data_IF_370435972571
#
_entry.id   IF_370435972571
#
_cell.length_a   1.000
_cell.length_b   1.000
_cell.length_c   1.000
_cell.angle_alpha   90.00
_cell.angle_beta   90.00
_cell.angle_gamma   90.00
#
_symmetry.space_group_name_H-M   'P 1'
#
loop_
_entity.id
_entity.type
_entity.pdbx_description
1 polymer ?
#
# COMPACT_ATOMS: atom_id res chain seq x y z
N UNK A 1 -10.44 36.82 -11.41
CA UNK A 1 -10.88 35.45 -11.80
C UNK A 1 -11.67 34.25 -11.47
N UNK A 2 -12.44 34.72 -12.89
CA UNK A 2 -14.11 33.68 -12.49
C UNK A 2 -14.35 32.78 -13.99
N UNK A 3 -13.64 32.28 -14.78
CA UNK A 3 -13.91 31.28 -15.54
C UNK A 3 -14.03 30.00 -15.18
N UNK A 4 -13.41 29.45 -13.85
CA UNK A 4 -13.36 28.28 -14.14
C UNK A 4 -14.55 27.35 -12.93
N UNK A 5 -15.77 28.33 -12.17
CA UNK A 5 -17.05 28.12 -11.81
C UNK A 5 -18.49 27.97 -12.91
N UNK A 6 -17.82 28.54 -14.13
CA UNK A 6 -19.01 28.24 -15.04
C UNK A 6 -18.85 27.20 -15.75
N UNK A 7 -17.88 26.51 -15.63
CA UNK A 7 -17.65 25.11 -16.66
C UNK A 7 -17.93 23.70 -16.28
N UNK A 8 -18.08 23.53 -14.97
CA UNK A 8 -19.00 22.81 -14.16
C UNK A 8 -20.05 22.09 -14.74
N UNK A 9 -20.94 23.92 -15.15
CA UNK A 9 -22.42 23.16 -15.35
C UNK A 9 -22.67 22.98 -16.24
N UNK A 10 -22.26 22.35 -17.05
CA UNK A 10 -22.17 21.65 -18.72
C UNK A 10 -21.98 19.93 -18.83
N UNK A 11 -21.33 19.36 -17.57
CA UNK A 11 -21.44 18.08 -17.73
C UNK A 11 -22.36 17.08 -17.96
N UNK A 12 -22.66 16.71 -19.23
CA UNK A 12 -23.61 15.77 -19.02
C UNK A 12 -23.01 14.57 -19.46
N UNK A 13 -23.43 13.58 -18.26
CA UNK A 13 -22.87 12.29 -18.01
C UNK A 13 -24.09 11.47 -18.76
N UNK A 14 -23.92 10.85 -19.82
CA UNK A 14 -25.14 9.77 -20.70
C UNK A 14 -24.50 8.58 -20.61
N UNK A 15 -23.49 8.21 -20.17
CA UNK A 15 -22.73 6.51 -19.51
C UNK A 15 -22.23 6.63 -18.54
N UNK A 16 -22.07 5.13 -18.22
CA UNK A 16 -21.37 5.04 -16.88
C UNK A 16 -20.02 5.20 -17.10
N UNK A 17 -19.44 5.72 -16.26
CA UNK A 17 -17.67 5.51 -16.00
C UNK A 17 -17.30 4.74 -15.19
N UNK A 18 -16.18 4.43 -15.33
CA UNK A 18 -15.42 3.21 -14.30
C UNK A 18 -13.82 3.43 -14.82
N UNK A 19 -12.80 2.53 -14.28
CA UNK A 19 -11.69 2.30 -14.93
C UNK A 19 -11.64 1.52 -15.89
N UNK A 20 -10.85 2.45 -17.27
CA UNK A 20 -10.62 2.66 -18.64
C UNK A 20 -11.40 3.22 -19.00
N UNK A 21 -12.63 4.04 -18.73
CA UNK A 21 -13.25 4.86 -19.71
C UNK A 21 -12.53 5.98 -19.95
N UNK A 22 -12.17 6.72 -20.62
CA UNK A 22 -11.37 7.79 -21.10
C UNK A 22 -12.52 8.72 -22.49
N UNK A 23 -12.55 10.15 -22.00
CA UNK A 23 -13.05 11.45 -23.26
C UNK A 23 -13.11 12.45 -22.34
N UNK A 24 -14.28 13.30 -23.28
CA UNK A 24 -14.57 14.71 -22.44
C UNK A 24 -15.19 14.55 -21.45
N UNK A 25 -15.86 12.98 -21.00
CA UNK A 25 -17.20 13.08 -20.08
C UNK A 25 -15.96 13.17 -18.93
N UNK A 26 -15.00 11.88 -19.04
CA UNK A 26 -14.52 11.66 -17.67
C UNK A 26 -13.73 13.09 -17.50
N UNK A 27 -13.06 13.72 -18.07
CA UNK A 27 -12.12 15.11 -17.90
C UNK A 27 -13.41 15.79 -17.21
N UNK A 28 -14.49 15.77 -17.30
CA UNK A 28 -15.72 16.92 -16.76
C UNK A 28 -15.87 16.61 -15.84
N UNK A 29 -15.89 14.90 -15.22
CA UNK A 29 -16.31 14.26 -14.06
C UNK A 29 -14.77 15.00 -12.80
N UNK A 30 -13.26 14.44 -13.39
CA UNK A 30 -12.40 14.83 -12.86
C UNK A 30 -12.29 16.28 -12.32
N UNK A 31 -12.39 17.21 -13.31
CA UNK A 31 -12.88 18.39 -12.81
C UNK A 31 -13.53 18.56 -11.77
N UNK A 32 -15.25 18.37 -12.07
CA UNK A 32 -16.33 18.24 -10.80
C UNK A 32 -16.09 17.56 -9.31
N UNK A 33 -14.97 16.48 -9.45
CA UNK A 33 -14.10 15.91 -8.08
C UNK A 33 -13.00 17.01 -7.71
N UNK A 34 -12.60 17.28 -8.47
CA UNK A 34 -11.56 18.48 -7.60
C UNK A 34 -12.40 19.73 -6.68
N UNK A 35 -13.36 20.18 -7.65
CA UNK A 35 -14.19 21.28 -7.14
C UNK A 35 -14.98 20.89 -6.13
N UNK A 36 -15.35 19.80 -6.20
CA UNK A 36 -16.84 18.93 -4.89
C UNK A 36 -15.49 18.59 -3.67
N UNK A 37 -14.17 19.21 -3.57
CA UNK A 37 -13.70 18.37 -2.43
C UNK A 37 -13.58 16.94 -2.69
N UNK A 38 -13.18 16.24 -3.34
CA UNK A 38 -13.20 14.73 -3.69
C UNK A 38 -11.81 14.64 -3.08
N UNK A 39 -11.73 13.42 -2.43
CA UNK A 39 -9.97 12.81 -1.76
C UNK A 39 -9.19 12.56 -3.06
N UNK A 40 -7.70 13.18 -2.91
CA UNK A 40 -6.84 13.40 -4.03
C UNK A 40 -7.20 14.78 -4.69
N UNK A 41 -5.97 15.42 -5.35
CA UNK A 41 -6.31 15.97 -6.52
C UNK A 41 -6.14 15.01 -7.94
N UNK A 42 -6.90 15.39 -8.85
CA UNK A 42 -6.93 14.42 -10.15
C UNK A 42 -6.73 15.63 -11.10
N UNK A 43 -5.76 14.93 -11.94
CA UNK A 43 -5.33 15.62 -13.03
C UNK A 43 -6.70 15.09 -13.85
N UNK A 44 -6.70 16.55 -14.82
CA UNK A 44 -7.58 16.05 -15.54
C UNK A 44 -7.20 16.14 -17.32
N UNK A 45 -6.91 15.06 -17.28
CA UNK A 45 -6.77 14.75 -18.48
C UNK A 45 -7.92 13.44 -19.06
N UNK A 46 -9.06 13.11 -18.57
CA UNK A 46 -9.79 12.76 -19.58
C UNK A 46 -9.38 10.99 -19.64
N UNK A 47 -8.65 10.64 -18.83
CA UNK A 47 -8.61 9.16 -18.49
C UNK A 47 -9.15 8.58 -16.92
N UNK A 48 -9.98 7.67 -17.16
CA UNK A 48 -10.73 6.71 -15.59
C UNK A 48 -9.18 6.11 -15.01
N UNK A 49 -8.38 6.26 -14.58
CA UNK A 49 -7.79 5.52 -14.06
C UNK A 49 -7.78 5.26 -12.60
N UNK A 50 -7.06 4.58 -11.48
CA UNK A 50 -7.30 4.27 -10.04
C UNK A 50 -7.60 5.28 -9.16
N UNK A 51 -6.96 6.46 -9.61
CA UNK A 51 -7.03 7.96 -8.48
C UNK A 51 -8.54 8.11 -9.02
N UNK A 52 -8.92 8.60 -10.18
CA UNK A 52 -9.90 9.13 -10.71
C UNK A 52 -11.53 7.99 -10.18
N UNK A 53 -10.91 6.85 -9.77
CA UNK A 53 -11.82 5.75 -9.09
C UNK A 53 -12.16 6.06 -7.90
N UNK A 54 -10.76 6.38 -7.03
CA UNK A 54 -11.05 6.71 -5.99
C UNK A 54 -11.75 7.78 -5.13
N UNK A 55 -10.88 9.16 -6.02
CA UNK A 55 -11.91 10.19 -5.72
C UNK A 55 -13.81 10.10 -6.22
N UNK A 56 -14.24 9.23 -7.45
CA UNK A 56 -15.34 8.96 -7.13
C UNK A 56 -16.27 8.35 -6.73
N UNK A 57 -15.22 7.51 -5.74
CA UNK A 57 -15.76 6.40 -4.52
C UNK A 57 -15.92 7.67 -3.18
N UNK A 58 -14.86 8.65 -2.91
CA UNK A 58 -14.76 9.26 -2.11
C UNK A 58 -16.28 10.38 -2.43
N UNK A 59 -16.20 11.17 -3.23
CA UNK A 59 -17.60 11.69 -3.48
C UNK A 59 -18.66 11.04 -3.05
N UNK A 60 -19.23 9.78 -3.87
CA UNK A 60 -20.17 8.97 -3.28
C UNK A 60 -20.25 8.81 -1.81
N UNK A 61 -19.37 8.41 -1.30
CA UNK A 61 -19.51 8.65 0.29
C UNK A 61 -20.22 9.41 0.69
N UNK A 62 -19.36 10.82 1.11
CA UNK A 62 -19.57 12.14 0.91
C UNK A 62 -21.28 12.44 0.67
N UNK A 63 -21.55 11.82 -0.96
CA UNK A 63 -22.89 12.29 -1.07
C UNK A 63 -24.31 11.05 -0.60
N UNK A 64 -23.97 10.11 -0.12
CA UNK A 64 -24.67 9.08 0.71
C UNK A 64 -25.15 8.27 -0.56
N UNK A 65 -24.36 7.99 -1.93
CA UNK A 65 -24.89 6.73 -2.72
C UNK A 65 -23.45 6.03 -1.97
N UNK A 66 -23.61 4.99 -2.61
CA UNK A 66 -22.97 3.26 -2.43
C UNK A 66 -21.99 3.09 -2.85
N UNK A 67 -20.90 4.30 -2.00
CA UNK A 67 -19.34 4.23 -2.82
C UNK A 67 -18.72 2.57 -3.88
N UNK A 68 -18.55 2.58 -5.12
CA UNK A 68 -18.01 1.92 -5.59
C UNK A 68 -16.92 2.16 -6.46
N UNK A 69 -16.64 3.60 -6.67
CA UNK A 69 -15.91 4.14 -7.45
C UNK A 69 -15.71 3.87 -8.85
N UNK A 70 -17.34 3.73 -9.18
CA UNK A 70 -18.11 3.49 -10.51
C UNK A 70 -18.94 4.30 -10.48
N UNK A 71 -18.91 5.78 -11.58
CA UNK A 71 -19.78 6.50 -11.88
C UNK A 71 -21.13 6.02 -12.95
N UNK A 72 -21.95 5.20 -12.02
CA UNK A 72 -23.11 4.66 -12.31
C UNK A 72 -24.54 5.25 -12.51
N UNK A 73 -25.47 4.82 -13.10
CA UNK A 73 -26.70 5.52 -12.85
C UNK A 73 -27.26 6.27 -11.48
N UNK A 74 -26.67 5.55 -10.14
CA UNK A 74 -27.04 6.34 -9.42
C UNK A 74 -25.95 7.42 -9.10
N UNK A 75 -24.75 7.73 -9.03
CA UNK A 75 -24.11 8.48 -9.30
C UNK A 75 -24.69 10.01 -9.98
N UNK A 76 -25.04 9.34 -11.28
CA UNK A 76 -25.25 10.02 -12.54
C UNK A 76 -26.83 10.69 -11.86
N UNK A 77 -27.67 10.40 -10.95
CA UNK A 77 -28.83 10.51 -10.88
C UNK A 77 -29.02 11.86 -10.07
N UNK A 78 -27.49 11.27 -8.72
CA UNK A 78 -27.28 12.45 -7.77
C UNK A 78 -26.79 13.45 -8.48
N UNK A 79 -25.58 13.47 -9.08
CA UNK A 79 -24.99 14.29 -9.54
C UNK A 79 -26.09 15.39 -10.67
N UNK A 80 -26.94 14.89 -11.07
CA UNK A 80 -27.94 15.48 -12.05
C UNK A 80 -28.59 16.46 -10.73
N UNK A 81 -29.00 15.74 -9.61
CA UNK A 81 -29.98 16.51 -8.51
C UNK A 81 -29.49 17.56 -8.02
N UNK A 82 -27.91 17.58 -7.78
CA UNK A 82 -27.12 18.70 -7.26
C UNK A 82 -26.37 19.64 -7.83
N UNK A 83 -25.50 18.82 -9.27
CA UNK A 83 -25.33 20.08 -10.54
C UNK A 83 -26.54 21.12 -10.99
N UNK A 84 -27.88 20.43 -10.90
CA UNK A 84 -28.49 21.24 -11.18
C UNK A 84 -29.13 22.71 -10.67
N UNK A 85 -28.91 22.60 -9.38
CA UNK A 85 -29.79 23.31 -7.89
C UNK A 85 -28.66 23.92 -7.15
N UNK A 86 -27.07 24.40 -7.72
CA UNK A 86 -26.01 25.52 -7.09
C UNK A 86 -26.70 26.52 -7.07
N UNK A 87 -27.94 27.32 -6.74
CA UNK A 87 -28.29 28.33 -6.56
C UNK A 87 -28.96 28.53 -5.00
N UNK A 88 -28.06 28.22 -4.17
CA UNK A 88 -28.79 29.02 -2.39
C UNK A 88 -27.69 28.76 -1.29
N UNK A 89 -26.98 29.35 -0.98
CA UNK A 89 -25.47 29.43 -0.18
C UNK A 89 -26.07 28.99 1.02
N UNK A 90 -25.00 28.99 2.20
CA UNK A 90 -24.46 28.40 3.14
C UNK A 90 -26.02 27.69 3.90
N UNK A 91 -25.85 26.62 4.37
CA UNK A 91 -26.13 25.93 6.09
C UNK A 91 -24.86 25.55 6.77
N UNK A 92 -24.50 26.43 7.03
CA UNK A 92 -23.30 26.21 8.16
C UNK A 92 -23.84 25.73 9.43
N UNK A 93 -23.61 24.40 9.67
CA UNK A 93 -24.29 24.05 10.85
C UNK A 93 -22.70 23.76 11.24
N UNK A 94 -22.99 23.96 12.26
CA UNK A 94 -22.33 25.04 13.32
C UNK A 94 -21.08 24.04 14.44
N UNK A 95 -19.79 24.54 14.56
CA UNK A 95 -18.97 24.15 15.65
C UNK A 95 -19.90 23.58 16.93
N UNK A 96 -19.38 22.12 17.58
CA UNK A 96 -19.42 22.49 18.72
C UNK A 96 -17.84 22.09 19.12
N UNK A 97 -17.05 22.92 19.38
CA UNK A 97 -15.75 22.63 20.21
C UNK A 97 -15.95 21.99 21.27
N UNK A 98 -15.79 20.14 21.57
CA UNK A 98 -15.23 19.37 22.41
C UNK A 98 -14.07 18.54 22.53
N UNK A 99 -13.03 19.13 22.73
CA UNK A 99 -12.01 18.46 22.46
C UNK A 99 -12.38 17.50 23.93
N UNK A 100 -12.24 15.71 23.20
CA UNK A 100 -12.20 14.51 23.89
C UNK A 100 -11.39 13.58 23.22
N UNK A 101 -10.66 13.29 23.15
CA UNK A 101 -9.77 11.90 22.28
C UNK A 101 -10.37 10.28 22.67
N UNK A 102 -11.46 10.71 22.92
CA UNK A 102 -11.89 9.60 23.61
C UNK A 102 -13.38 9.32 22.92
N UNK A 103 -14.01 9.44 22.24
CA UNK A 103 -14.85 8.72 21.15
C UNK A 103 -14.63 7.28 20.33
N UNK A 104 -15.53 6.50 20.32
CA UNK A 104 -15.22 5.09 19.32
C UNK A 104 -15.46 6.06 17.95
N UNK A 105 -15.79 7.01 17.46
CA UNK A 105 -16.09 7.60 16.84
C UNK A 105 -15.06 8.53 15.85
N UNK A 106 -14.24 9.21 17.36
CA UNK A 106 -13.18 9.67 16.89
C UNK A 106 -11.99 9.19 16.16
N UNK A 107 -11.89 7.94 17.14
CA UNK A 107 -11.22 7.00 16.62
C UNK A 107 -11.11 6.22 15.26
N UNK A 108 -12.77 5.60 15.51
CA UNK A 108 -12.60 5.15 14.05
C UNK A 108 -12.18 5.89 12.32
N UNK A 109 -12.65 7.15 13.10
CA UNK A 109 -12.36 8.55 12.09
C UNK A 109 -10.85 8.39 11.52
N UNK A 110 -10.09 8.86 12.67
CA UNK A 110 -8.68 8.58 12.45
C UNK A 110 -8.01 7.42 12.24
N UNK A 111 -8.14 6.22 11.99
CA UNK A 111 -7.82 4.98 11.58
C UNK A 111 -8.34 4.85 10.34
N UNK A 112 -9.30 5.26 9.45
CA UNK A 112 -9.87 5.77 8.52
C UNK A 112 -9.31 6.38 8.04
N UNK A 113 -8.63 7.61 8.39
CA UNK A 113 -7.86 8.49 7.53
C UNK A 113 -6.48 8.14 7.40
N UNK A 114 -6.00 7.01 8.62
CA UNK A 114 -4.58 6.59 8.36
C UNK A 114 -4.61 5.49 7.34
N UNK A 115 -5.91 4.86 7.17
CA UNK A 115 -5.73 3.99 6.12
C UNK A 115 -5.95 4.72 4.88
N UNK A 116 -6.37 5.71 4.83
CA UNK A 116 -6.82 6.20 3.31
C UNK A 116 -5.36 6.61 2.90
N UNK A 117 -4.14 7.04 3.89
CA UNK A 117 -2.50 7.78 3.75
C UNK A 117 -2.19 6.48 3.19
N UNK A 118 -2.01 5.54 4.05
CA UNK A 118 -1.37 4.42 3.40
C UNK A 118 -1.55 3.75 2.16
N UNK A 119 -2.94 3.83 2.17
CA UNK A 119 -3.11 3.48 0.73
C UNK A 119 -3.18 4.01 -0.34
N UNK A 120 -2.59 5.49 -0.55
CA UNK A 120 -1.83 6.09 -1.43
C UNK A 120 -0.46 6.01 -1.44
N UNK A 121 0.02 5.96 0.06
CA UNK A 121 1.72 5.52 -0.10
C UNK A 121 1.79 4.12 -1.30
N UNK A 122 0.81 2.92 -0.60
CA UNK A 122 1.38 1.88 -1.36
C UNK A 122 0.94 1.82 -2.89
N UNK A 123 0.07 2.70 -3.37
CA UNK A 123 0.07 3.00 -4.46
C UNK A 123 0.79 3.44 -5.31
N UNK A 124 1.46 4.65 -4.78
CA UNK A 124 2.74 5.31 -5.21
C UNK A 124 3.87 4.54 -5.52
N UNK A 125 3.96 3.70 -4.41
CA UNK A 125 5.15 2.47 -4.13
C UNK A 125 5.24 1.45 -5.63
N UNK A 126 3.92 1.29 -5.21
CA UNK A 126 3.16 0.03 -6.99
C UNK A 126 3.49 1.06 -8.27
N UNK A 127 2.97 1.91 -8.46
CA UNK A 127 3.33 2.77 -9.38
C UNK A 127 4.97 3.39 -9.59
N UNK A 128 5.76 3.29 -9.14
CA UNK A 128 7.11 3.35 -9.00
C UNK A 128 7.94 2.52 -9.20
N UNK A 129 7.13 1.21 -8.90
CA UNK A 129 8.44 -0.26 -8.54
C UNK A 129 8.61 -0.39 -9.79
N UNK A 130 9.54 -1.36 -10.41
CA UNK A 130 9.88 -1.79 -11.76
C UNK A 130 10.10 -3.48 -11.55
N UNK A 131 9.06 -3.59 -10.73
CA UNK A 131 9.14 -5.38 -10.13
C UNK A 131 8.39 -5.83 -10.70
N UNK A 132 8.00 -7.19 -10.54
CA UNK A 132 6.15 -7.58 -10.47
C UNK A 132 5.76 -7.12 -9.61
N UNK A 133 4.60 -6.60 -9.55
CA UNK A 133 3.29 -5.81 -8.42
C UNK A 133 2.29 -6.76 -8.60
N UNK A 134 1.99 -8.32 -9.24
CA UNK A 134 1.00 -8.67 -9.19
C UNK A 134 0.14 -8.92 -7.83
N UNK A 135 1.54 -9.23 -6.95
CA UNK A 135 0.69 -9.48 -5.27
C UNK A 135 0.63 -8.47 -4.43
N UNK A 136 1.31 -7.55 -4.90
CA UNK A 136 1.12 -6.19 -3.99
C UNK A 136 -0.79 -6.09 -4.93
N UNK A 137 -0.58 -5.35 -6.12
CA UNK A 137 -1.88 -5.38 -6.34
C UNK A 137 -3.27 -5.87 -6.01
N UNK A 138 -2.76 -7.22 -5.65
CA UNK A 138 -4.25 -7.73 -5.00
C UNK A 138 -3.85 -7.34 -3.22
N UNK A 139 -2.78 -7.01 -2.27
CA UNK A 139 -2.93 -6.82 -1.68
C UNK A 139 -3.76 -5.02 -1.19
N UNK A 140 -3.46 -4.59 -2.34
CA UNK A 140 -3.60 -3.12 -2.39
C UNK A 140 -4.90 -3.32 -2.90
N UNK A 141 -6.09 -3.98 -3.89
CA UNK A 141 -7.34 -4.02 -3.57
C UNK A 141 -8.04 -4.53 -2.29
N UNK A 142 -7.68 -5.60 -1.75
CA UNK A 142 -8.22 -5.99 -0.08
C UNK A 142 -7.82 -4.70 0.50
N UNK A 143 -6.74 -3.86 0.62
CA UNK A 143 -7.14 -2.68 1.59
C UNK A 143 -8.40 -1.92 1.07
N UNK A 144 -8.79 -2.13 -0.24
CA UNK A 144 -9.40 -0.63 -0.99
C UNK A 144 -11.12 -1.55 -0.47
N UNK A 145 -11.24 -2.76 -0.35
CA UNK A 145 -12.27 -3.26 0.00
C UNK A 145 -12.35 -3.19 1.39
N UNK A 146 -11.57 -3.38 2.06
CA UNK A 146 -11.49 -3.45 3.90
C UNK A 146 -12.30 -1.94 4.16
N UNK A 147 -11.09 -0.69 3.57
CA UNK A 147 -11.52 0.74 3.99
C UNK A 147 -13.11 1.38 3.46
N UNK A 148 -13.52 0.52 2.14
CA UNK A 148 -14.90 0.41 2.06
C UNK A 148 -15.86 0.12 2.94
N UNK A 149 -15.52 -1.13 3.48
CA UNK A 149 -16.34 -1.93 4.48
C UNK A 149 -16.22 -0.81 6.00
N UNK A 150 -15.59 -0.36 6.14
CA UNK A 150 -14.92 0.51 7.55
C UNK A 150 -15.30 1.83 7.36
N UNK A 151 -15.73 2.50 5.85
CA UNK A 151 -16.60 3.76 5.47
C UNK A 151 -17.70 3.43 6.03
N UNK A 152 -18.57 2.26 5.48
CA UNK A 152 -19.75 2.00 5.25
C UNK A 152 -20.18 1.96 6.99
N UNK A 153 -19.63 1.61 7.74
CA UNK A 153 -19.83 0.69 9.61
C UNK A 153 -20.02 2.35 10.09
N UNK A 154 -18.79 3.10 9.33
CA UNK A 154 -18.55 4.35 10.06
C UNK A 154 -20.37 5.19 9.75
N UNK A 155 -20.64 5.61 8.52
CA UNK A 155 -21.69 5.95 8.27
C UNK A 155 -23.16 5.92 8.86
N UNK A 156 -23.28 4.38 9.54
CA UNK A 156 -24.39 3.64 10.20
C UNK A 156 -23.78 3.53 11.81
N UNK A 157 -23.01 4.57 12.09
CA UNK A 157 -22.06 4.84 13.13
C UNK A 157 -21.97 3.23 14.08
N UNK A 158 -21.98 2.55 13.23
CA UNK A 158 -21.17 1.22 14.25
C UNK A 158 -19.68 1.62 14.16
N UNK A 159 -18.59 2.24 15.02
CA UNK A 159 -17.48 2.59 14.78
C UNK A 159 -17.25 1.84 15.42
N UNK A 160 -17.07 0.33 15.87
CA UNK A 160 -16.04 -0.52 16.17
C UNK A 160 -15.66 -1.22 15.15
N UNK A 161 -17.21 -2.01 14.69
CA UNK A 161 -16.31 -2.36 13.29
C UNK A 161 -15.95 -1.49 12.41
N UNK A 162 -16.07 -0.22 12.35
CA UNK A 162 -15.57 0.56 11.17
C UNK A 162 -14.16 0.78 11.67
N UNK A 163 -13.77 0.68 13.32
CA UNK A 163 -12.47 0.77 13.18
C UNK A 163 -11.66 -0.54 12.82
N UNK A 164 -12.17 -1.56 13.40
CA UNK A 164 -11.54 -2.59 12.63
C UNK A 164 -11.34 -3.23 11.37
N UNK A 165 -12.10 -2.79 10.27
CA UNK A 165 -12.00 -2.85 8.84
C UNK A 165 -11.10 -1.64 8.56
N UNK A 166 -10.89 -0.56 9.40
CA UNK A 166 -9.38 0.30 9.13
C UNK A 166 -8.48 -0.13 9.38
N UNK A 167 -8.36 -0.89 10.27
CA UNK A 167 -7.04 -1.50 10.69
C UNK A 167 -6.47 -2.67 9.72
N UNK A 168 -7.61 -3.89 8.95
CA UNK A 168 -7.68 -4.56 8.39
C UNK A 168 -6.92 -3.85 6.82
N UNK A 169 -7.54 -2.50 6.39
CA UNK A 169 -7.39 -2.24 5.71
C UNK A 169 -6.02 -1.48 5.10
N UNK A 170 -5.49 -1.17 7.37
CA UNK A 170 -4.14 -0.76 6.89
C UNK A 170 -2.85 -1.77 6.86
N UNK A 171 -3.28 -2.96 7.21
CA UNK A 171 -2.37 -4.22 7.35
C UNK A 171 -2.43 -4.78 6.01
N UNK A 172 -3.23 -4.65 4.68
CA UNK A 172 -3.50 -4.90 3.72
C UNK A 172 -2.77 -4.05 3.12
N UNK A 173 -2.61 -2.59 3.35
CA UNK A 173 -1.99 -1.49 2.29
C UNK A 173 -0.67 -1.63 2.58
N UNK A 174 -0.09 -1.83 4.02
CA UNK A 174 1.50 -2.18 4.45
C UNK A 174 1.97 -3.69 3.81
N UNK A 175 1.38 -4.48 3.50
CA UNK A 175 1.53 -5.83 2.51
C UNK A 175 1.82 -5.56 1.24
N UNK A 176 1.01 -4.87 0.81
CA UNK A 176 1.51 -4.05 -0.42
C UNK A 176 2.40 -3.39 -0.72
N UNK A 177 2.37 -2.43 0.49
CA UNK A 177 4.18 -1.85 -0.11
C UNK A 177 5.37 -2.84 0.41
N UNK A 178 5.28 -3.68 0.79
CA UNK A 178 6.59 -4.25 1.68
C UNK A 178 6.72 -5.66 0.12
N UNK A 179 5.41 -5.85 -0.37
CA UNK A 179 5.66 -6.66 -2.01
C UNK A 179 6.11 -5.69 -2.64
N UNK A 180 5.48 -4.69 -3.07
CA UNK A 180 5.63 -4.05 -4.04
C UNK A 180 7.18 -3.40 -4.12
N UNK A 181 7.79 -3.02 -2.25
CA UNK A 181 9.34 -3.47 -2.32
C UNK A 181 9.97 -4.59 -2.99
N UNK A 182 9.31 -5.99 -3.16
CA UNK A 182 9.50 -6.86 -2.99
C UNK A 182 10.16 -7.61 -1.97
N UNK A 183 9.76 -6.88 -0.86
CA UNK A 183 9.83 -7.87 0.35
C UNK A 183 8.58 -9.01 0.76
N UNK A 184 8.68 -10.05 0.04
CA UNK A 184 7.52 -10.94 0.65
C UNK A 184 8.26 -11.32 1.78
N UNK A 185 7.18 -10.65 2.69
CA UNK A 185 7.24 -11.09 4.02
C UNK A 185 7.52 -12.56 4.74
N UNK A 186 8.94 -12.56 5.13
CA UNK A 186 9.49 -13.93 5.13
C UNK A 186 8.91 -14.65 6.32
N UNK A 187 8.49 -15.61 5.62
CA UNK A 187 7.33 -16.29 7.10
C UNK A 187 8.27 -16.95 7.60
N UNK A 188 8.42 -17.37 8.61
CA UNK A 188 9.15 -18.41 9.79
C UNK A 188 9.70 -19.75 8.96
N UNK A 189 9.06 -19.86 8.12
CA UNK A 189 8.90 -20.98 6.72
C UNK A 189 10.36 -20.46 6.23
N UNK A 190 10.28 -19.47 5.60
CA UNK A 190 11.20 -18.86 4.60
C UNK A 190 12.78 -18.46 5.33
N UNK A 191 12.45 -17.87 6.36
CA UNK A 191 13.27 -17.72 7.48
C UNK A 191 14.07 -19.03 8.05
N UNK A 192 13.78 -20.17 8.48
CA UNK A 192 13.89 -21.55 8.56
C UNK A 192 15.09 -21.38 7.52
N UNK A 193 14.68 -22.23 6.59
CA UNK A 193 15.22 -22.19 5.55
C UNK A 193 16.69 -21.25 5.07
N UNK A 194 16.35 -20.14 5.20
CA UNK A 194 17.58 -19.40 4.23
C UNK A 194 18.73 -19.86 5.69
N UNK A 195 18.51 -19.66 6.72
CA UNK A 195 19.23 -19.96 8.10
C UNK A 195 20.06 -21.65 7.58
N UNK A 196 18.88 -22.72 7.58
CA UNK A 196 19.54 -23.76 6.90
C UNK A 196 20.46 -23.86 5.69
N UNK A 197 20.01 -23.08 4.68
CA UNK A 197 21.12 -22.65 3.74
C UNK A 197 22.20 -22.07 3.95
N UNK A 198 22.23 -21.09 4.46
CA UNK A 198 23.60 -20.54 5.31
C UNK A 198 24.33 -21.32 6.03
N UNK A 199 23.93 -22.31 6.64
CA UNK A 199 24.77 -23.06 7.05
C UNK A 199 25.03 -24.00 6.45
N UNK A 200 24.62 -24.73 5.50
CA UNK A 200 25.44 -25.79 4.40
C UNK A 200 26.33 -24.69 4.09
N UNK A 201 26.00 -23.88 3.72
CA UNK A 201 27.00 -23.19 2.35
C UNK A 201 28.12 -22.62 3.50
N UNK A 202 28.16 -22.07 4.33
CA UNK A 202 29.42 -21.74 5.53
C UNK A 202 30.61 -23.62 5.78
N UNK A 203 29.42 -24.51 6.06
CA UNK A 203 29.69 -26.08 6.31
C UNK A 203 30.52 -26.21 4.77
N UNK A 204 30.22 -26.19 4.12
CA UNK A 204 31.07 -26.40 2.48
C UNK A 204 32.21 -25.17 2.34
N UNK A 205 32.36 -24.04 2.56
CA UNK A 205 33.12 -22.66 2.58
C UNK A 205 34.26 -23.19 3.58
N UNK A 206 34.03 -24.03 5.02
CA UNK A 206 35.28 -24.25 5.56
C UNK A 206 35.71 -25.48 5.06
N UNK A 207 35.16 -26.48 4.33
CA UNK A 207 35.54 -27.70 4.14
C UNK A 207 36.78 -27.27 3.07
N UNK A 208 36.33 -26.95 1.87
CA UNK A 208 37.40 -25.43 0.94
C UNK A 208 38.23 -25.11 1.41
N UNK A 209 38.05 -24.46 2.62
CA UNK A 209 39.25 -23.17 2.91
C UNK A 209 40.43 -24.45 3.43
N UNK A 210 39.66 -25.48 4.07
CA UNK A 210 40.75 -26.22 4.69
C UNK A 210 41.85 -27.16 4.23
N UNK A 211 40.62 -27.81 2.78
CA UNK A 211 41.58 -28.25 1.76
C UNK A 211 42.68 -27.36 1.18
N UNK A 212 42.05 -26.17 0.71
CA UNK A 212 42.76 -25.08 0.35
C UNK A 212 44.51 -25.13 0.95
N UNK A 213 43.92 -24.78 2.40
CA UNK A 213 44.95 -24.34 2.92
C UNK A 213 46.51 -25.85 3.19
N UNK A 214 45.75 -26.92 2.77
CA UNK A 214 46.01 -27.94 2.58
C UNK A 214 47.04 -28.55 1.23
N UNK A 215 46.39 -27.92 0.48
CA UNK A 215 47.41 -27.64 -0.67
C UNK A 215 48.11 -26.75 -0.59
N UNK A 216 48.31 -25.81 0.25
CA UNK A 216 49.19 -24.64 0.62
C UNK A 216 49.15 -23.49 0.11
N UNK A 217 47.37 -23.26 -0.28
CA UNK A 217 47.19 -22.23 -1.49
C UNK A 217 46.79 -20.81 0.28
N UNK A 218 47.00 -19.85 -0.20
CA UNK A 218 46.62 -18.37 0.65
C UNK A 218 45.07 -18.31 0.74
N UNK A 219 44.55 -18.52 2.20
CA UNK A 219 43.36 -18.60 2.58
C UNK A 219 42.83 -17.52 3.30
N UNK A 220 43.91 -16.51 3.98
CA UNK A 220 43.26 -15.55 4.70
C UNK A 220 42.03 -14.60 4.13
N UNK A 221 42.12 -13.92 3.05
CA UNK A 221 40.97 -13.46 2.51
C UNK A 221 39.68 -14.50 2.36
N UNK A 222 39.70 -15.38 2.39
CA UNK A 222 38.67 -16.38 2.32
C UNK A 222 38.11 -16.99 3.94
N UNK A 223 39.20 -16.87 4.78
CA UNK A 223 38.95 -17.13 6.33
C UNK A 223 38.66 -15.69 6.47
N UNK A 224 38.50 -14.70 6.21
CA UNK A 224 38.37 -13.29 6.39
C UNK A 224 36.61 -13.14 5.99
N UNK A 225 36.34 -13.78 4.82
CA UNK A 225 34.99 -13.85 4.56
C UNK A 225 33.76 -14.28 5.34
N UNK A 226 34.76 -15.84 5.07
CA UNK A 226 33.71 -17.15 6.32
C UNK A 226 33.42 -16.53 7.47
N UNK A 227 34.86 -15.21 8.45
CA UNK A 227 34.38 -15.23 9.60
C UNK A 227 33.03 -13.93 9.38
N UNK A 228 33.06 -13.43 8.51
CA UNK A 228 32.00 -12.65 8.26
C UNK A 228 30.72 -12.93 8.05
N UNK A 229 30.45 -14.40 7.42
CA UNK A 229 29.47 -15.27 7.18
C UNK A 229 29.25 -15.90 8.32
N UNK A 230 29.94 -16.08 9.32
CA UNK A 230 29.67 -16.82 10.71
C UNK A 230 28.89 -15.64 11.63
N UNK A 231 29.63 -14.38 11.40
CA UNK A 231 29.05 -13.45 12.18
C UNK A 231 27.58 -13.20 12.15
N UNK A 232 27.27 -13.31 10.54
CA UNK A 232 25.62 -12.79 10.03
C UNK A 232 25.09 -14.01 10.58
N UNK A 233 25.00 -14.97 10.26
CA UNK A 233 24.28 -16.42 10.89
C UNK A 233 23.84 -16.26 12.08
N UNK A 234 25.15 -15.88 12.93
CA UNK A 234 24.56 -15.89 14.21
C UNK A 234 23.51 -14.69 14.92
N UNK A 235 23.73 -13.23 13.76
CA UNK A 235 23.10 -12.56 13.94
C UNK A 235 21.64 -13.32 13.39
N UNK A 236 21.68 -13.91 12.64
CA UNK A 236 20.04 -14.02 11.58
C UNK A 236 19.72 -15.39 12.89
N UNK A 237 19.99 -15.64 13.30
CA UNK A 237 19.83 -17.27 14.49
C UNK A 237 18.85 -16.47 15.62
N UNK A 238 19.93 -14.98 15.96
CA UNK A 238 19.19 -14.22 16.99
C UNK A 238 18.20 -13.62 16.92
N UNK A 239 17.69 -12.89 15.54
CA UNK A 239 16.41 -12.27 14.94
C UNK A 239 15.30 -13.06 14.71
N UNK A 240 15.45 -14.18 14.56
CA UNK A 240 14.87 -15.52 14.41
C UNK A 240 14.25 -15.87 15.56
N UNK A 241 15.24 -16.26 16.65
CA UNK A 241 14.29 -16.40 17.83
C UNK A 241 14.03 -14.87 18.62
N UNK A 242 13.99 -14.06 17.90
CA UNK A 242 13.14 -12.62 18.56
C UNK A 242 11.85 -12.33 17.70
N UNK A 243 11.62 -13.61 16.29
CA UNK A 243 10.47 -13.55 15.56
C UNK A 243 10.63 -12.44 15.11
N UNK A 244 11.56 -11.65 14.74
CA UNK A 244 11.94 -10.81 13.18
C UNK A 244 12.28 -11.79 12.05
N UNK A 245 11.23 -12.27 11.58
CA UNK A 245 11.65 -13.34 10.48
C UNK A 245 12.01 -12.86 9.35
N UNK A 246 11.79 -11.57 8.87
CA UNK A 246 12.08 -10.77 7.58
C UNK A 246 13.92 -10.97 8.21
N UNK A 247 14.04 -9.82 9.25
CA UNK A 247 16.05 -9.64 9.38
C UNK A 247 16.55 -10.99 9.36
N UNK A 248 15.72 -11.75 10.15
CA UNK A 248 16.38 -13.25 9.84
C UNK A 248 16.68 -13.85 8.53
N UNK A 249 15.76 -13.83 7.40
CA UNK A 249 15.97 -14.43 6.13
C UNK A 249 16.91 -13.27 5.55
N UNK A 250 16.66 -12.08 5.34
CA UNK A 250 18.15 -11.41 4.43
C UNK A 250 19.33 -10.85 5.61
N UNK A 251 19.46 -11.23 7.12
CA UNK A 251 20.94 -11.64 7.02
C UNK A 251 21.52 -13.17 7.03
N UNK A 252 20.82 -13.86 6.91
CA UNK A 252 20.51 -15.47 6.51
C UNK A 252 21.04 -15.62 4.96
N UNK A 253 20.69 -14.95 4.01
CA UNK A 253 20.99 -14.95 2.47
C UNK A 253 22.50 -14.10 2.51
N UNK A 254 22.74 -13.15 3.54
CA UNK A 254 23.86 -12.02 3.24
C UNK A 254 24.75 -13.43 3.62
N UNK A 255 24.57 -13.82 5.32
CA UNK A 255 25.70 -14.99 5.32
C UNK A 255 26.11 -16.40 4.23
N UNK A 256 24.91 -16.48 3.28
CA UNK A 256 25.15 -17.57 2.25
C UNK A 256 25.74 -16.76 1.16
N UNK A 257 26.08 -15.44 0.68
CA UNK A 257 26.55 -14.56 -0.41
C UNK A 257 28.09 -14.83 0.27
N UNK A 258 28.38 -14.32 1.70
CA UNK A 258 29.70 -14.35 1.98
C UNK A 258 30.49 -15.85 1.84
N UNK A 259 29.70 -16.54 2.43
CA UNK A 259 30.01 -18.17 2.48
C UNK A 259 30.39 -18.41 0.92
N UNK A 260 29.81 -18.39 -0.29
CA UNK A 260 29.72 -18.59 -1.63
C UNK A 260 31.21 -17.41 -1.99
N UNK A 261 31.11 -16.04 -1.75
CA UNK A 261 32.43 -15.34 -1.80
C UNK A 261 33.89 -15.89 -1.57
N UNK A 262 33.90 -16.56 -0.27
CA UNK A 262 34.44 -17.53 0.36
C UNK A 262 35.12 -18.08 -0.40
N UNK A 263 34.78 -19.30 -0.92
CA UNK A 263 35.07 -20.35 -1.94
C UNK A 263 35.45 -19.30 -2.63
N UNK A 264 34.52 -18.55 -3.76
CA UNK A 264 35.03 -18.22 -5.19
C UNK A 264 36.55 -17.47 -4.93
N UNK A 265 36.71 -16.96 -3.77
CA UNK A 265 37.98 -16.37 -4.14
C UNK A 265 39.21 -17.57 -3.52
N UNK A 266 38.81 -18.91 -3.60
CA UNK A 266 39.80 -19.70 -3.46
C UNK A 266 40.42 -19.93 -4.84
N UNK A 267 39.87 -19.27 -5.71
CA UNK A 267 40.12 -19.87 -7.35
C UNK A 267 41.06 -18.79 -8.15
#
# INVERSE_FOLDING_TARGET
>A
MSASRAQAQNCGFYRDLGVGSRGSDVSCLQQYLNSAGAYGYLVTDGIYGNKTSQAVWSWQAQNGVVPSGYFGASSRALFSQIGGNYNSGGQVLGASTDLSFTSKEAQAKQKIEDAMEEIEDAQDEIDDSNKNTDDAEESLEDAYHDLLDAFREYLVRNYDDAYDFANDALENAEDAIDEADGRSGGTREDAEDAIDDAEDAINDAEDEIDDARDRGQNVNFAEDLLDEAEDLLNEAEDEFDDGDYDDAEDLAEEAEEFADDAIDSLN
#
